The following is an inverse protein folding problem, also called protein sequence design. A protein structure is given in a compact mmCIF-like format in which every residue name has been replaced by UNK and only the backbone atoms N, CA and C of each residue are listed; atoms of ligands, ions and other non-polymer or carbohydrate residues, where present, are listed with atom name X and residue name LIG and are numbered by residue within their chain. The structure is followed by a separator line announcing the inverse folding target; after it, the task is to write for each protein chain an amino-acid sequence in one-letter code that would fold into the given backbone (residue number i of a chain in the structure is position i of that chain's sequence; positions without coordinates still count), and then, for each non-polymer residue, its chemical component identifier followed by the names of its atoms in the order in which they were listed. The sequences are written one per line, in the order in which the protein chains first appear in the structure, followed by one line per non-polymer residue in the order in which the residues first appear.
data_IF_273803134939
#
_entry.id   IF_273803134939
#
_cell.length_a   1.000
_cell.length_b   1.000
_cell.length_c   1.000
_cell.angle_alpha   90.00
_cell.angle_beta   90.00
_cell.angle_gamma   90.00
#
_symmetry.space_group_name_H-M   'P 1'
#
loop_
_entity.id
_entity.type
_entity.pdbx_description
1 polymer ?
#
# COMPACT_ATOMS: atom_id res chain seq x y z
N UNK A 1 12.18 2.90 -10.30
CA UNK A 1 12.40 4.37 -9.29
C UNK A 1 11.29 5.01 -8.11
N UNK A 2 10.06 4.09 -8.20
CA UNK A 2 9.55 4.51 -7.29
C UNK A 2 9.63 3.69 -5.81
N UNK A 3 10.31 3.02 -5.25
CA UNK A 3 11.08 2.48 -4.20
C UNK A 3 11.17 3.22 -3.48
N UNK A 4 12.04 3.89 -4.14
CA UNK A 4 13.15 4.95 -3.01
C UNK A 4 12.27 6.00 -2.33
N UNK A 5 11.22 6.82 -2.49
CA UNK A 5 10.58 7.24 -2.30
C UNK A 5 9.38 7.11 -1.14
N UNK A 6 9.15 5.50 -1.56
CA UNK A 6 8.31 4.62 -0.59
C UNK A 6 8.82 4.22 0.82
N UNK A 7 10.19 4.01 0.42
CA UNK A 7 10.77 3.73 1.35
C UNK A 7 11.22 5.06 2.52
N UNK A 8 11.56 6.05 2.08
CA UNK A 8 11.51 7.22 2.46
C UNK A 8 9.94 7.64 3.39
N UNK A 9 9.05 7.33 2.70
CA UNK A 9 7.64 7.81 3.33
C UNK A 9 8.13 6.68 4.44
N UNK A 10 7.76 5.53 4.61
CA UNK A 10 7.90 4.46 5.73
C UNK A 10 8.88 4.49 6.53
N UNK A 11 10.08 5.01 6.57
CA UNK A 11 11.12 5.40 7.59
C UNK A 11 10.36 6.56 8.25
N UNK A 12 10.33 8.13 7.64
CA UNK A 12 9.40 8.90 8.48
C UNK A 12 7.93 8.74 9.11
N UNK A 13 7.55 7.77 8.56
CA UNK A 13 6.35 7.08 9.21
C UNK A 13 6.92 6.40 11.11
N UNK A 14 7.76 5.30 10.54
CA UNK A 14 8.62 4.84 11.56
C UNK A 14 8.97 5.85 12.89
N UNK A 15 9.69 6.95 12.27
CA UNK A 15 10.38 7.88 13.11
C UNK A 15 9.70 8.64 13.93
N UNK A 16 7.83 8.74 13.25
CA UNK A 16 6.94 9.78 13.59
C UNK A 16 6.40 8.96 15.13
N UNK A 17 6.00 7.79 14.45
CA UNK A 17 5.31 6.68 14.92
C UNK A 17 5.36 5.82 16.18
N UNK A 18 6.83 5.17 15.82
CA UNK A 18 7.19 3.83 16.28
C UNK A 18 8.63 3.95 17.06
N UNK A 19 9.20 5.26 17.20
CA UNK A 19 9.96 5.35 17.65
C UNK A 19 10.88 4.94 18.72
N UNK A 20 9.14 5.11 20.21
CA UNK A 20 9.42 4.80 21.06
C UNK A 20 8.77 3.37 21.87
N UNK A 21 8.24 2.52 20.62
CA UNK A 21 7.91 1.61 20.82
C UNK A 21 8.14 0.54 20.26
N UNK A 22 9.17 -0.80 21.16
CA UNK A 22 9.26 -2.07 20.15
C UNK A 22 11.04 -2.37 20.08
N UNK A 23 10.79 -3.59 19.94
CA UNK A 23 11.77 -3.69 19.07
C UNK A 23 12.49 -3.20 17.75
N UNK A 24 13.69 -2.59 17.74
CA UNK A 24 13.99 -2.18 16.07
C UNK A 24 14.77 -2.96 14.68
N UNK A 25 14.45 -4.10 15.47
CA UNK A 25 14.21 -4.71 14.68
C UNK A 25 13.13 -5.53 13.77
N UNK A 26 12.04 -5.69 14.51
CA UNK A 26 10.81 -6.06 14.07
C UNK A 26 10.01 -4.66 13.19
N UNK A 27 10.50 -3.66 14.01
CA UNK A 27 9.75 -2.46 13.30
C UNK A 27 10.29 -1.94 12.14
N UNK A 28 11.78 -2.27 11.55
CA UNK A 28 12.44 -2.52 10.52
C UNK A 28 12.00 -3.71 9.30
N UNK A 29 11.57 -4.78 9.80
CA UNK A 29 10.92 -6.04 9.11
C UNK A 29 9.27 -5.24 8.62
N UNK A 30 8.67 -4.26 9.47
CA UNK A 30 7.66 -4.22 8.74
C UNK A 30 7.90 -2.74 7.91
N UNK A 31 8.61 -2.01 8.22
CA UNK A 31 9.02 -0.84 6.96
C UNK A 31 9.49 -1.20 5.99
N UNK A 32 10.20 -2.45 6.57
CA UNK A 32 11.02 -3.34 4.52
C UNK A 32 9.43 -3.98 3.91
N UNK A 33 8.68 -4.42 4.79
CA UNK A 33 7.64 -5.23 4.36
C UNK A 33 6.43 -4.11 3.45
N UNK A 34 5.87 -3.08 4.16
CA UNK A 34 5.24 -1.88 3.53
C UNK A 34 5.82 -1.66 2.03
N UNK A 35 7.61 -1.27 2.08
CA UNK A 35 7.61 -0.52 0.76
C UNK A 35 7.95 -1.22 0.10
N UNK A 36 7.89 -2.94 0.53
CA UNK A 36 8.34 -4.07 -0.74
C UNK A 36 7.19 -4.47 -1.27
N UNK A 37 6.01 -4.28 -0.53
CA UNK A 37 4.69 -5.03 -0.97
C UNK A 37 4.07 -4.66 -2.04
N UNK A 38 4.18 -3.38 -2.19
CA UNK A 38 3.74 -2.56 -3.73
C UNK A 38 4.46 -3.34 -5.37
N UNK A 39 6.06 -3.17 -4.62
CA UNK A 39 6.87 -3.86 -5.81
C UNK A 39 6.41 -5.36 -6.19
N UNK A 40 6.26 -6.55 -5.31
CA UNK A 40 6.03 -7.39 -5.88
C UNK A 40 4.58 -7.67 -6.09
N UNK A 41 3.94 -6.72 -5.71
CA UNK A 41 2.19 -6.60 -5.94
C UNK A 41 2.45 -6.66 -8.03
N UNK A 42 3.34 -5.06 -8.33
CA UNK A 42 3.90 -4.50 -9.98
C UNK A 42 4.33 -6.18 -10.40
N UNK A 43 5.01 -6.64 -9.29
CA UNK A 43 5.75 -7.77 -10.18
C UNK A 43 4.76 -9.04 -10.74
N UNK A 44 3.96 -9.59 -9.83
CA UNK A 44 3.05 -9.93 -10.09
C UNK A 44 2.08 -9.79 -11.33
N UNK A 45 1.83 -8.61 -11.43
CA UNK A 45 0.41 -7.94 -12.02
C UNK A 45 1.56 -7.94 -13.78
N UNK A 46 2.79 -7.75 -13.62
CA UNK A 46 3.86 -7.80 -15.07
C UNK A 46 4.14 -9.14 -15.23
N UNK A 47 3.72 -10.10 -14.48
CA UNK A 47 4.39 -11.52 -15.05
C UNK A 47 2.85 -12.18 -14.94
N UNK A 48 1.64 -11.82 -14.86
CA UNK A 48 0.63 -12.05 -15.45
C UNK A 48 -0.14 -11.33 -16.51
N UNK A 49 0.96 -10.31 -17.23
CA UNK A 49 0.75 -9.53 -18.58
C UNK A 49 -0.25 -8.45 -18.16
N UNK A 50 -0.65 -8.30 -17.07
CA UNK A 50 -1.92 -6.95 -17.12
C UNK A 50 -1.06 -5.65 -17.27
N UNK A 51 -1.68 -5.42 -18.24
CA UNK A 51 -1.21 -3.91 -18.74
C UNK A 51 -1.35 -2.85 -17.53
N UNK A 52 -0.65 -2.06 -16.58
CA UNK A 52 -1.02 -1.10 -15.95
C UNK A 52 -0.05 0.23 -16.41
N UNK A 53 -0.04 0.27 -17.61
CA UNK A 53 0.55 1.33 -18.34
C UNK A 53 -0.71 2.58 -18.08
N UNK A 54 0.11 3.69 -17.12
CA UNK A 54 -1.05 5.26 -17.33
C UNK A 54 -0.76 5.97 -18.73
N UNK A 55 0.08 5.18 -19.63
CA UNK A 55 -0.18 6.21 -21.07
C UNK A 55 -1.53 6.28 -21.33
N UNK A 56 -2.26 5.41 -21.09
CA UNK A 56 -3.87 5.26 -21.75
C UNK A 56 -4.79 5.21 -20.80
N UNK A 57 -4.86 6.11 -19.54
CA UNK A 57 -5.76 5.79 -18.85
C UNK A 57 -7.29 6.00 -19.00
N UNK A 58 -7.90 4.57 -19.76
CA UNK A 58 -9.50 4.36 -19.98
C UNK A 58 -9.37 3.95 -18.32
N UNK A 59 -10.99 3.74 -18.02
CA UNK A 59 -12.06 3.56 -17.22
C UNK A 59 -11.87 2.26 -16.75
N UNK A 60 -11.30 1.29 -17.32
CA UNK A 60 -10.94 -0.11 -16.86
C UNK A 60 -9.65 -0.03 -16.41
N UNK A 61 -9.11 0.79 -16.32
CA UNK A 61 -7.74 0.63 -15.51
C UNK A 61 -7.53 0.60 -14.07
N UNK A 62 -9.08 1.84 -13.59
CA UNK A 62 -8.82 2.06 -12.11
C UNK A 62 -9.33 0.68 -11.38
N UNK A 63 -9.97 -0.40 -12.08
CA UNK A 63 -10.08 -1.33 -11.59
C UNK A 63 -8.02 -2.67 -11.02
N UNK A 64 -7.92 -2.17 -12.05
CA UNK A 64 -6.74 -3.46 -12.04
C UNK A 64 -5.32 -2.32 -11.01
N UNK A 65 -5.76 -0.62 -10.63
CA UNK A 65 -4.97 -0.01 -9.68
C UNK A 65 -5.79 -0.41 -8.57
N UNK A 66 -6.90 -0.59 -8.27
CA UNK A 66 -7.91 -0.82 -6.56
C UNK A 66 -7.58 -2.60 -6.64
N UNK A 67 -7.52 -3.42 -7.71
CA UNK A 67 -6.68 -4.51 -7.62
C UNK A 67 -5.12 -4.97 -7.20
N UNK A 68 -4.74 -3.96 -7.87
CA UNK A 68 -2.75 -3.86 -7.40
C UNK A 68 -2.81 -3.44 -5.72
N UNK A 69 -3.74 -2.43 -5.17
CA UNK A 69 -3.63 -2.26 -4.09
C UNK A 69 -3.94 -3.28 -2.66
N UNK A 70 -5.12 -4.40 -3.16
CA UNK A 70 -5.39 -4.51 -2.71
C UNK A 70 -4.61 -5.91 -2.82
N UNK A 71 -3.79 -6.80 -3.25
CA UNK A 71 -2.85 -7.51 -3.36
C UNK A 71 -1.67 -7.24 -2.76
N UNK A 72 -1.35 -5.76 -3.31
CA UNK A 72 -0.20 -4.96 -2.57
C UNK A 72 -0.67 -5.34 -0.85
N UNK A 73 -1.70 -4.99 -0.40
CA UNK A 73 -2.29 -4.83 1.19
C UNK A 73 -2.46 -6.50 1.75
N UNK A 74 -2.35 -7.39 1.27
CA UNK A 74 -2.13 -9.02 1.61
C UNK A 74 -0.66 -9.24 1.41
N UNK A 75 0.11 -9.00 0.99
CA UNK A 75 1.54 -8.65 1.25
C UNK A 75 1.79 -8.13 1.95
N UNK A 76 1.33 -6.92 2.67
CA UNK A 76 1.94 -6.05 3.74
C UNK A 76 1.37 -6.84 4.77
N UNK A 77 0.03 -6.84 4.97
CA UNK A 77 -0.35 -7.57 5.95
C UNK A 77 0.70 -8.85 6.59
N UNK A 78 0.85 -10.01 5.56
CA UNK A 78 1.34 -10.86 5.71
C UNK A 78 2.74 -11.14 6.43
N UNK A 79 3.52 -9.99 5.49
CA UNK A 79 5.14 -9.28 6.51
C UNK A 79 4.97 -8.89 7.41
N UNK A 80 3.73 -8.18 7.69
CA UNK A 80 3.36 -7.37 9.16
C UNK A 80 3.22 -9.00 10.19
N UNK A 81 2.26 -9.54 9.95
CA UNK A 81 2.24 -11.09 10.66
C UNK A 81 3.64 -11.77 10.94
N UNK A 82 4.37 -12.06 10.26
CA UNK A 82 5.32 -12.63 10.23
C UNK A 82 6.42 -11.78 11.09
N UNK A 83 6.19 -10.43 11.00
CA UNK A 83 7.52 -9.72 11.70
C UNK A 83 6.95 -9.38 13.47
N UNK A 84 5.94 -9.56 13.47
CA UNK A 84 4.92 -9.65 14.84
C UNK A 84 4.58 -10.66 15.47
N UNK A 85 3.77 -11.50 14.59
CA UNK A 85 3.28 -12.94 14.92
C UNK A 85 3.52 -13.34 16.19
N UNK A 86 4.95 -13.83 16.78
CA UNK A 86 5.12 -14.31 18.04
C UNK A 86 4.98 -13.42 18.89
N UNK A 87 4.70 -11.89 18.98
CA UNK A 87 4.38 -11.03 20.13
C UNK A 87 2.78 -10.89 20.38
N UNK A 88 2.10 -10.89 19.07
CA UNK A 88 0.54 -10.99 19.25
C UNK A 88 -0.01 -12.65 19.50
N UNK A 89 -0.59 -12.64 20.88
CA UNK A 89 -1.27 -13.77 20.75
C UNK A 89 -2.51 -14.08 19.83
N UNK A 90 -2.47 -15.65 19.41
CA UNK A 90 -3.29 -16.12 18.63
C UNK A 90 -4.82 -15.30 18.39
N UNK A 91 -5.64 -15.11 19.52
CA UNK A 91 -6.82 -14.72 19.20
C UNK A 91 -6.96 -13.63 18.65
N UNK A 92 -5.77 -12.73 18.50
CA UNK A 92 -5.66 -11.37 17.39
C UNK A 92 -5.47 -11.26 16.66
N UNK A 93 -4.52 -12.14 15.83
CA UNK A 93 -4.38 -12.46 14.69
C UNK A 93 -5.55 -12.32 13.54
N UNK A 94 -6.58 -12.62 13.24
CA UNK A 94 -7.23 -12.80 12.34
C UNK A 94 -7.92 -11.10 12.02
N UNK A 95 -8.43 -10.77 13.52
CA UNK A 95 -8.83 -9.76 13.66
C UNK A 95 -8.14 -8.74 12.76
N UNK A 96 -6.51 -8.43 13.23
CA UNK A 96 -5.89 -7.29 13.18
C UNK A 96 -5.25 -7.56 11.43
N UNK A 97 -5.76 -8.83 10.98
CA UNK A 97 -5.22 -8.86 9.37
C UNK A 97 -6.38 -8.85 8.76
N UNK A 98 -8.08 -8.79 8.88
CA UNK A 98 -9.04 -8.22 8.67
C UNK A 98 -9.01 -6.38 8.46
N UNK A 99 -8.77 -5.96 9.97
CA UNK A 99 -8.12 -4.87 9.94
C UNK A 99 -7.56 -3.80 8.87
N UNK A 100 -5.65 -4.45 8.48
CA UNK A 100 -5.12 -4.26 7.62
C UNK A 100 -5.48 -4.29 6.69
N UNK A 101 -6.02 -5.44 5.88
CA UNK A 101 -6.58 -5.40 4.90
C UNK A 101 -7.73 -4.45 4.64
N UNK A 102 -8.89 -4.44 4.96
CA UNK A 102 -9.77 -3.41 4.85
C UNK A 102 -9.38 -1.98 5.12
N UNK A 103 -8.71 -1.54 5.97
CA UNK A 103 -7.78 -0.49 6.38
C UNK A 103 -7.26 -0.21 4.64
N UNK A 104 -6.35 -0.52 4.54
CA UNK A 104 -5.41 -0.67 3.13
C UNK A 104 -6.24 -0.51 2.01
N UNK A 105 -7.54 -1.53 2.03
CA UNK A 105 -8.04 -1.10 0.81
C UNK A 105 -9.13 0.12 0.59
N UNK A 106 -9.44 0.58 1.57
CA UNK A 106 -10.78 1.75 1.43
C UNK A 106 -9.57 3.09 1.85
N UNK A 107 -7.97 3.08 2.01
CA UNK A 107 -7.35 3.84 1.86
C UNK A 107 -7.05 4.20 0.52
N UNK A 108 -6.52 2.93 -0.10
CA UNK A 108 -6.45 3.40 -1.45
C UNK A 108 -7.04 3.83 -2.42
N UNK A 109 -8.77 3.13 -1.97
CA UNK A 109 -10.00 3.74 -2.75
C UNK A 109 -10.09 5.57 -2.58
N UNK A 110 -10.10 5.73 -1.15
CA UNK A 110 -10.10 7.31 -0.37
C UNK A 110 -8.94 8.56 -1.79
N UNK A 111 -7.58 7.58 -1.54
CA UNK A 111 -6.43 8.24 -2.37
C UNK A 111 -6.65 8.16 -3.66
N UNK A 112 -7.55 7.39 -4.75
CA UNK A 112 -7.47 7.62 -6.13
C UNK A 112 -8.92 7.88 -6.25
N UNK A 113 -9.95 8.47 -5.41
CA UNK A 113 -10.64 9.19 -5.13
C UNK A 113 -10.86 10.75 -5.05
N UNK A 114 -9.49 11.05 -4.24
CA UNK A 114 -9.11 11.99 -4.48
C UNK A 114 -8.39 12.93 -5.26
N UNK A 115 -7.54 11.77 -6.15
CA UNK A 115 -6.48 12.15 -6.84
C UNK A 115 -7.25 12.19 -8.44
N UNK A 116 -8.89 11.23 -8.28
CA UNK A 116 -9.20 11.83 -9.91
C UNK A 116 -10.14 12.99 -9.86
N UNK A 117 -10.59 13.64 -8.13
CA UNK A 117 -11.29 14.71 -8.11
C UNK A 117 -10.50 15.66 -8.54
N UNK A 118 -9.27 15.85 -8.13
CA UNK A 118 -7.64 16.75 -8.01
C UNK A 118 -7.89 16.75 -9.98
N UNK A 119 -7.47 15.75 -10.43
CA UNK A 119 -7.43 15.69 -11.98
C UNK A 119 -8.38 16.92 -12.72
N UNK A 120 -9.63 16.43 -12.16
CA UNK A 120 -10.77 16.92 -12.75
C UNK A 120 -11.36 17.98 -12.99
N UNK A 121 -11.01 18.75 -11.10
CA UNK A 121 -10.83 20.25 -10.77
C UNK A 121 -9.50 20.99 -12.03
N UNK A 122 -8.77 20.53 -11.80
CA UNK A 122 -7.45 20.85 -12.99
C UNK A 122 -8.14 21.19 -13.95
N UNK A 123 -8.51 19.76 -14.67
CA UNK A 123 -9.06 20.43 -15.97
C UNK A 123 -9.93 20.84 -16.08
N UNK A 124 -11.13 21.46 -14.79
CA UNK A 124 -12.13 22.27 -15.69
C UNK A 124 -11.51 23.67 -15.20
N UNK A 125 -10.23 23.88 -14.67
CA UNK A 125 -9.25 24.93 -14.07
C UNK A 125 -8.75 25.57 -15.23
N UNK A 126 -8.24 24.89 -16.09
CA UNK A 126 -7.35 24.75 -17.62
C UNK A 126 -8.39 25.73 -18.75
N UNK A 127 -9.56 25.35 -18.49
CA UNK A 127 -10.52 25.72 -19.56
C UNK A 127 -11.21 26.50 -19.88
N UNK A 128 -10.43 27.77 -18.55
CA UNK A 128 -11.07 28.89 -18.61
C UNK A 128 -9.99 30.36 -19.54
#
# INVERSE_FOLDING_TARGET
KAILPLLMVHLFAYRLFYWESGDAALNMVAVLSGSLCVFIAMQLFSFSRIDISLSNMTISHWRSLVFLGFISSVFNTAGNMLAMGDVMGSDLHLQVIATFIIGDTIGTLACLLILMLGFRLRRLASSQ
#
